data_IF_718091457439
#
_entry.id   IF_718091457439
#
_cell.length_a   1.000
_cell.length_b   1.000
_cell.length_c   1.000
_cell.angle_alpha   90.00
_cell.angle_beta   90.00
_cell.angle_gamma   90.00
#
_symmetry.space_group_name_H-M   'P 1'
#
loop_
_entity.id
_entity.type
_entity.pdbx_description
1 polymer ?
#
# COMPACT_ATOMS: atom_id res chain seq x y z
N UNK A 1 31.03 9.56 3.69
CA UNK A 1 30.04 10.62 3.31
C UNK A 1 28.32 9.62 2.72
N UNK A 2 27.54 9.23 3.88
CA UNK A 2 26.22 9.36 3.98
C UNK A 2 25.99 7.36 4.39
N UNK A 3 25.47 7.44 4.85
CA UNK A 3 24.16 6.75 5.56
C UNK A 3 23.52 5.70 4.21
N UNK A 4 23.74 4.03 3.96
CA UNK A 4 23.06 3.38 3.97
C UNK A 4 22.63 2.93 4.82
N UNK A 5 21.97 3.55 5.68
CA UNK A 5 20.44 2.66 6.43
C UNK A 5 19.80 1.59 5.52
N UNK A 6 20.04 0.89 4.89
CA UNK A 6 19.74 -0.69 4.55
C UNK A 6 18.67 -0.77 5.03
N UNK A 7 17.34 -0.34 4.81
CA UNK A 7 16.11 -0.49 5.50
C UNK A 7 15.71 -2.34 4.73
N UNK A 8 16.77 -3.53 5.04
CA UNK A 8 16.62 -4.35 4.58
C UNK A 8 16.77 -5.76 5.44
N UNK A 9 16.22 -5.22 7.13
CA UNK A 9 15.97 -5.93 7.69
C UNK A 9 14.37 -5.53 8.79
N UNK A 10 13.68 -5.00 8.00
CA UNK A 10 12.52 -4.63 8.40
C UNK A 10 10.93 -5.18 8.24
N UNK A 11 11.36 -6.48 8.81
CA UNK A 11 10.19 -7.37 8.09
C UNK A 11 9.28 -7.08 7.10
N UNK A 12 9.23 -7.54 6.38
CA UNK A 12 7.90 -6.85 4.96
C UNK A 12 6.69 -6.77 5.58
N UNK A 13 6.25 -5.57 5.19
CA UNK A 13 4.84 -5.19 5.95
C UNK A 13 4.05 -6.07 5.06
N UNK A 14 3.08 -6.94 6.24
CA UNK A 14 1.75 -8.00 5.75
C UNK A 14 1.00 -6.80 5.88
N UNK A 15 -0.23 -7.17 4.98
CA UNK A 15 -1.78 -6.92 4.84
C UNK A 15 -2.79 -7.29 6.12
N UNK A 16 -2.49 -6.14 7.44
CA UNK A 16 -3.42 -6.70 8.52
C UNK A 16 -4.66 -6.01 8.76
N UNK A 17 -5.85 -6.39 8.30
CA UNK A 17 -6.96 -5.63 8.53
C UNK A 17 -7.39 -5.13 9.98
N UNK A 18 -6.77 -6.00 10.94
CA UNK A 18 -6.71 -5.69 12.36
C UNK A 18 -6.30 -4.02 12.75
N UNK A 19 -5.42 -3.78 12.02
CA UNK A 19 -4.61 -1.94 11.85
C UNK A 19 -5.71 -1.18 11.07
N UNK A 20 -6.57 -2.07 10.31
CA UNK A 20 -6.98 -0.95 9.14
C UNK A 20 -8.49 -0.18 9.88
N UNK A 21 -8.10 1.18 10.32
CA UNK A 21 -9.48 1.83 10.49
C UNK A 21 -10.97 1.79 9.87
N UNK A 22 -11.91 1.77 10.82
CA UNK A 22 -13.00 1.57 10.51
C UNK A 22 -13.55 2.21 9.54
N UNK A 23 -14.22 1.72 8.26
CA UNK A 23 -14.48 2.38 7.03
C UNK A 23 -13.65 2.36 5.87
N UNK A 24 -12.56 1.66 6.51
CA UNK A 24 -11.56 1.35 5.20
C UNK A 24 -11.49 0.23 5.12
N UNK A 25 -11.80 -0.04 3.81
CA UNK A 25 -12.54 -1.47 2.77
C UNK A 25 -11.30 -2.31 2.09
N UNK A 26 -10.02 -1.09 1.82
CA UNK A 26 -9.58 -1.80 0.62
C UNK A 26 -8.04 -0.74 1.07
N UNK A 27 -7.60 -1.85 -0.04
CA UNK A 27 -5.60 -1.96 0.91
C UNK A 27 -5.02 -2.62 -0.41
N UNK A 28 -3.67 -1.13 -0.91
CA UNK A 28 -3.01 -1.83 -1.79
C UNK A 28 -1.56 -1.26 -1.41
N UNK A 29 -0.81 -2.22 -2.40
CA UNK A 29 0.54 -1.93 -2.50
C UNK A 29 1.04 -1.19 -3.62
N UNK A 30 1.68 0.26 -3.68
CA UNK A 30 2.01 0.88 -4.88
C UNK A 30 3.55 0.00 -5.47
N UNK A 31 4.02 0.17 -6.61
CA UNK A 31 5.14 -0.53 -7.12
C UNK A 31 6.99 0.07 -6.48
N UNK A 32 6.44 0.60 -5.89
CA UNK A 32 7.97 1.75 -4.62
C UNK A 32 7.69 0.50 -3.06
N UNK A 33 6.65 -0.60 -2.88
CA UNK A 33 6.22 -0.52 -2.33
C UNK A 33 5.48 -0.34 -0.52
N UNK A 34 5.16 0.92 -0.90
CA UNK A 34 4.18 1.40 -0.08
C UNK A 34 2.85 0.95 -0.24
N UNK A 35 2.24 0.50 1.47
CA UNK A 35 1.15 0.30 1.48
C UNK A 35 0.21 1.02 1.65
N UNK A 36 -0.83 1.41 1.49
CA UNK A 36 -1.97 1.85 1.91
C UNK A 36 -3.91 1.42 1.71
N UNK A 37 -4.02 1.85 2.96
CA UNK A 37 -5.57 1.61 3.71
C UNK A 37 -6.28 3.04 2.25
N UNK A 38 -7.44 2.26 1.87
CA UNK A 38 -8.08 2.94 0.81
C UNK A 38 -10.21 2.39 2.10
N UNK A 39 -10.55 3.93 1.46
CA UNK A 39 -12.19 4.18 2.01
C UNK A 39 -12.54 3.79 0.85
N UNK A 40 -12.77 3.99 -0.23
CA UNK A 40 -13.19 3.36 -1.68
C UNK A 40 -12.05 3.23 -2.46
N UNK A 41 -12.78 2.63 -3.38
CA UNK A 41 -11.87 1.45 -4.37
C UNK A 41 -10.77 2.38 -5.20
N UNK A 42 -9.51 2.44 -5.23
CA UNK A 42 -8.65 2.95 -5.62
C UNK A 42 -8.49 2.20 -7.36
N UNK A 43 -8.06 3.38 -8.31
CA UNK A 43 -7.91 3.03 -9.96
C UNK A 43 -6.45 2.77 -9.71
N UNK A 44 -5.84 1.87 -10.50
CA UNK A 44 -4.47 1.66 -10.80
C UNK A 44 -3.76 2.62 -11.88
N UNK A 45 -2.56 3.26 -11.52
CA UNK A 45 -1.92 4.85 -12.34
C UNK A 45 -0.77 4.41 -12.54
N UNK A 46 -1.08 3.89 -14.25
CA UNK A 46 0.19 2.51 -14.49
C UNK A 46 1.72 3.64 -15.06
N UNK A 47 1.17 4.95 -14.81
CA UNK A 47 2.44 5.64 -15.49
C UNK A 47 3.38 5.81 -14.12
N UNK A 48 3.22 6.17 -13.13
CA UNK A 48 3.42 5.99 -11.60
C UNK A 48 3.46 4.80 -11.02
N UNK A 49 3.11 3.80 -11.21
CA UNK A 49 2.83 2.63 -10.77
C UNK A 49 2.06 2.27 -9.20
N UNK A 50 1.14 3.67 -9.05
CA UNK A 50 0.50 3.47 -7.90
C UNK A 50 -0.93 3.41 -7.86
N UNK A 51 -1.46 3.03 -6.93
CA UNK A 51 -3.17 3.17 -6.30
C UNK A 51 -3.17 4.52 -6.78
N UNK A 52 -4.15 5.19 -7.07
CA UNK A 52 -4.77 6.70 -6.85
C UNK A 52 -6.42 6.38 -6.51
N UNK A 53 -6.66 7.20 -5.11
CA UNK A 53 -7.95 7.68 -4.53
C UNK A 53 -8.13 9.00 -4.36
N UNK A 54 -9.31 9.62 -4.13
CA UNK A 54 -9.09 10.51 -3.01
C UNK A 54 -8.08 10.92 -2.00
N UNK A 55 -7.52 11.93 -1.73
CA UNK A 55 -6.56 12.21 -0.69
C UNK A 55 -6.87 12.16 0.68
N UNK A 56 -8.74 11.93 0.93
CA UNK A 56 -9.47 12.13 2.21
C UNK A 56 -9.60 10.13 2.23
N UNK A 57 -9.54 9.71 0.93
CA UNK A 57 -9.83 8.74 1.26
C UNK A 57 -8.64 7.52 0.77
N UNK A 58 -7.40 8.10 0.96
CA UNK A 58 -6.19 6.85 1.24
C UNK A 58 -5.22 7.73 2.39
N UNK A 59 -4.86 6.28 2.83
CA UNK A 59 -3.57 6.87 4.43
C UNK A 59 -2.90 5.49 4.26
N UNK A 60 -1.27 6.09 4.65
CA UNK A 60 -0.14 5.10 4.43
C UNK A 60 -0.57 4.20 5.75
N UNK A 61 -0.28 2.77 4.98
CA UNK A 61 -0.13 1.88 6.08
C UNK A 61 0.50 1.29 6.56
N UNK A 62 1.78 0.96 5.62
CA UNK A 62 3.29 0.71 5.73
C UNK A 62 3.83 0.63 4.88
N UNK A 63 5.40 -0.13 5.12
CA UNK A 63 6.20 -0.32 3.38
C UNK A 63 6.95 -1.39 3.58
N UNK A 64 6.53 -2.25 2.29
CA UNK A 64 7.47 -3.28 2.02
C UNK A 64 8.12 -3.53 1.06
N UNK A 65 8.25 -4.74 0.65
CA UNK A 65 9.38 -4.61 -0.22
C UNK A 65 9.15 -4.14 -1.99
N UNK A 66 9.56 -3.21 -2.86
CA UNK A 66 8.42 -3.26 -4.34
C UNK A 66 7.90 -4.35 -4.95
N UNK A 67 7.21 -4.18 -5.69
CA UNK A 67 6.57 -5.25 -6.14
C UNK A 67 6.29 -4.45 -7.72
N UNK A 68 7.01 -5.63 -8.35
CA UNK A 68 6.41 -5.46 -9.75
C UNK A 68 4.41 -5.31 -10.42
N UNK A 69 4.77 -5.99 -9.78
CA UNK A 69 3.22 -6.62 -9.97
C UNK A 69 1.72 -5.82 -9.24
N UNK A 70 2.37 -4.82 -8.30
CA UNK A 70 1.68 -3.72 -7.40
C UNK A 70 0.34 -3.63 -8.36
N UNK A 71 -0.21 -3.79 -9.38
CA UNK A 71 -1.54 -3.74 -9.74
C UNK A 71 -2.22 -4.60 -9.21
N UNK A 72 -1.88 -5.37 -9.31
CA UNK A 72 -2.83 -7.45 -8.68
C UNK A 72 -3.00 -7.09 -7.12
N UNK A 73 -2.04 -6.05 -6.48
CA UNK A 73 -2.23 -5.88 -4.86
C UNK A 73 -3.29 -5.76 -4.11
N UNK A 74 -4.11 -4.81 -5.08
CA UNK A 74 -5.67 -4.41 -4.52
C UNK A 74 -6.58 -5.61 -4.12
N UNK A 75 -6.29 -5.30 -2.29
CA UNK A 75 -7.58 -6.44 -1.74
C UNK A 75 -8.68 -5.53 -0.95
N UNK A 76 -9.25 -6.14 -1.09
CA UNK A 76 -11.01 -5.88 -0.54
C UNK A 76 -11.11 -6.50 0.64
N UNK A 77 -11.40 -5.93 1.82
CA UNK A 77 -11.85 -6.62 3.48
C UNK A 77 -12.97 -7.19 3.07
N UNK A 78 -12.83 -8.49 2.95
CA UNK A 78 -14.24 -9.57 3.71
C UNK A 78 -14.82 -9.88 1.99
N UNK A 79 -13.76 -10.07 1.37
CA UNK A 79 -13.57 -10.38 -0.64
C UNK A 79 -13.16 -11.78 0.03
#
# INVERSE_FOLDING_TARGET
>A
MQDETSAADAAPWRLDWAQAPQGWNWAAQDGDGRWYWYRTRPQPGFAGRVWRANSRSQQLAGQGAPNADWHLTLCQRGG
#
